data_IF_466872753651
#
_entry.id   IF_466872753651
#
_cell.length_a   1.000
_cell.length_b   1.000
_cell.length_c   1.000
_cell.angle_alpha   90.00
_cell.angle_beta   90.00
_cell.angle_gamma   90.00
#
_symmetry.space_group_name_H-M   'P 1'
#
loop_
_entity.id
_entity.type
_entity.pdbx_description
1 polymer ?
#
# COMPACT_ATOMS: atom_id res chain seq x y z
N UNK A 1 -56.45 6.95 -22.59
CA UNK A 1 -55.98 6.10 -21.66
C UNK A 1 -55.48 4.50 -22.53
N UNK A 2 -55.90 4.06 -23.18
CA UNK A 2 -55.78 2.52 -23.61
C UNK A 2 -54.13 1.98 -24.35
N UNK A 3 -53.53 3.39 -24.80
CA UNK A 3 -51.90 3.61 -25.15
C UNK A 3 -50.93 3.81 -23.40
N UNK A 4 -51.23 3.70 -22.75
CA UNK A 4 -50.91 4.23 -21.63
C UNK A 4 -50.55 3.18 -20.70
N UNK A 5 -51.67 2.06 -20.73
CA UNK A 5 -52.26 1.10 -20.26
C UNK A 5 -50.65 -0.20 -21.25
N UNK A 6 -51.03 0.29 -22.20
CA UNK A 6 -50.45 -0.69 -23.29
C UNK A 6 -48.69 -0.07 -23.44
N UNK A 7 -48.54 0.52 -22.57
CA UNK A 7 -46.58 1.06 -22.65
C UNK A 7 -46.47 0.48 -21.26
N UNK A 8 -47.12 0.57 -20.03
CA UNK A 8 -46.68 -0.31 -18.64
C UNK A 8 -46.65 -1.30 -19.14
N UNK A 9 -47.70 -1.84 -19.85
CA UNK A 9 -47.51 -3.37 -19.91
C UNK A 9 -46.17 -3.77 -20.46
N UNK A 10 -45.47 -3.39 -21.88
CA UNK A 10 -44.61 -3.66 -22.40
C UNK A 10 -43.29 -3.49 -21.32
N UNK A 11 -43.53 -1.78 -20.73
CA UNK A 11 -42.12 -1.52 -20.04
C UNK A 11 -42.05 -2.67 -18.74
N UNK A 12 -43.05 -3.31 -17.92
CA UNK A 12 -43.27 -4.35 -16.99
C UNK A 12 -42.59 -5.89 -17.68
N UNK A 13 -43.40 -5.97 -18.86
CA UNK A 13 -42.46 -7.23 -19.59
C UNK A 13 -41.11 -7.13 -20.12
N UNK A 14 -40.74 -6.19 -20.39
CA UNK A 14 -39.13 -5.51 -20.74
C UNK A 14 -38.41 -5.99 -19.31
N UNK A 15 -38.91 -4.97 -18.60
CA UNK A 15 -38.25 -5.07 -17.50
C UNK A 15 -38.28 -6.67 -16.47
N UNK A 16 -38.91 -7.56 -16.55
CA UNK A 16 -39.25 -8.82 -16.48
C UNK A 16 -38.58 -9.86 -16.95
N UNK A 17 -38.42 -9.52 -18.31
CA UNK A 17 -37.29 -10.14 -19.62
C UNK A 17 -35.71 -10.06 -18.65
N UNK A 18 -35.70 -8.19 -18.71
CA UNK A 18 -34.07 -8.19 -18.08
C UNK A 18 -33.85 -8.48 -16.99
N UNK A 19 -34.93 -9.02 -16.10
CA UNK A 19 -34.41 -9.41 -14.85
C UNK A 19 -34.16 -10.98 -14.81
N UNK A 20 -35.24 -11.79 -15.62
CA UNK A 20 -35.28 -13.18 -16.27
C UNK A 20 -33.62 -13.43 -16.58
N UNK A 21 -33.32 -12.07 -17.34
CA UNK A 21 -31.78 -12.73 -18.14
C UNK A 21 -31.10 -12.19 -16.67
N UNK A 22 -30.89 -11.72 -16.09
CA UNK A 22 -29.69 -10.88 -15.13
C UNK A 22 -29.51 -12.47 -14.08
N UNK A 23 -31.22 -12.94 -13.76
CA UNK A 23 -31.54 -14.07 -12.85
C UNK A 23 -30.53 -15.35 -13.95
N UNK A 24 -30.75 -15.76 -15.01
CA UNK A 24 -30.43 -16.58 -15.68
C UNK A 24 -29.12 -16.42 -15.94
N UNK A 25 -28.26 -15.17 -16.03
CA UNK A 25 -26.49 -14.78 -16.03
C UNK A 25 -26.13 -15.03 -14.80
N UNK A 26 -27.06 -14.69 -13.48
CA UNK A 26 -26.33 -15.40 -12.15
C UNK A 26 -26.54 -16.26 -12.18
N UNK A 27 -27.52 -17.24 -12.20
CA UNK A 27 -27.20 -18.43 -12.36
C UNK A 27 -25.77 -19.54 -12.77
N UNK A 28 -25.65 -19.04 -14.01
CA UNK A 28 -24.71 -19.50 -15.15
C UNK A 28 -22.88 -19.05 -14.24
N UNK A 29 -23.35 -18.03 -13.63
CA UNK A 29 -22.32 -17.10 -13.00
C UNK A 29 -21.72 -18.10 -11.71
N UNK A 30 -22.77 -18.78 -11.41
CA UNK A 30 -23.01 -19.61 -9.76
C UNK A 30 -22.02 -20.79 -10.32
N UNK A 31 -22.20 -21.65 -12.10
CA UNK A 31 -21.35 -22.93 -12.17
C UNK A 31 -19.76 -22.67 -11.74
N UNK A 32 -19.06 -24.40 -11.63
CA UNK A 32 -17.54 -24.01 -11.57
C UNK A 32 -17.10 -23.95 -12.75
N UNK A 33 -18.00 -23.85 -14.08
CA UNK A 33 -17.30 -23.50 -15.44
C UNK A 33 -17.45 -22.16 -15.61
N UNK A 34 -18.07 -21.05 -15.10
CA UNK A 34 -18.30 -19.81 -15.34
C UNK A 34 -17.22 -19.46 -14.01
N UNK A 35 -17.09 -19.51 -12.90
CA UNK A 35 -15.81 -19.33 -12.31
C UNK A 35 -14.76 -19.45 -12.33
N UNK A 36 -14.13 -20.59 -13.10
CA UNK A 36 -12.91 -21.08 -13.48
C UNK A 36 -12.82 -20.19 -14.74
N UNK A 37 -13.64 -19.90 -15.59
CA UNK A 37 -13.49 -18.85 -16.35
C UNK A 37 -13.14 -17.32 -15.98
N UNK A 38 -14.44 -16.70 -14.96
CA UNK A 38 -13.77 -15.26 -14.76
C UNK A 38 -12.62 -15.43 -13.70
N UNK A 39 -12.25 -16.35 -12.96
CA UNK A 39 -10.98 -16.55 -12.42
C UNK A 39 -9.89 -16.27 -13.54
N UNK A 40 -9.63 -16.66 -14.21
CA UNK A 40 -8.58 -16.92 -15.50
C UNK A 40 -8.92 -15.32 -16.46
N UNK A 41 -9.98 -14.87 -16.33
CA UNK A 41 -10.30 -13.69 -16.99
C UNK A 41 -9.56 -12.24 -16.16
N UNK A 42 -9.80 -12.45 -14.89
CA UNK A 42 -9.66 -11.94 -14.08
C UNK A 42 -7.94 -11.49 -13.54
N UNK A 43 -7.68 -13.40 -13.38
CA UNK A 43 -6.09 -13.36 -13.97
C UNK A 43 -5.10 -12.93 -14.81
N UNK A 44 -5.78 -12.77 -16.12
CA UNK A 44 -5.42 -12.16 -17.19
C UNK A 44 -5.27 -10.61 -17.12
N UNK A 45 -6.50 -10.25 -16.60
CA UNK A 45 -6.59 -8.60 -17.01
C UNK A 45 -5.46 -8.19 -16.22
N UNK A 46 -5.17 -8.01 -14.63
CA UNK A 46 -4.35 -8.36 -13.54
C UNK A 46 -2.71 -8.26 -13.90
N UNK A 47 -2.52 -9.77 -14.81
CA UNK A 47 -0.81 -9.91 -15.53
C UNK A 47 -0.68 -9.23 -16.38
N UNK A 48 0.56 -8.92 -16.25
CA UNK A 48 1.48 -7.72 -16.88
C UNK A 48 2.72 -8.32 -17.13
N UNK A 49 3.53 -8.11 -18.38
CA UNK A 49 4.66 -8.70 -18.77
C UNK A 49 5.58 -9.17 -17.90
N UNK A 50 5.74 -8.00 -16.93
CA UNK A 50 6.18 -8.08 -15.56
C UNK A 50 6.15 -9.36 -14.77
N UNK A 51 4.97 -10.06 -14.31
CA UNK A 51 4.26 -10.20 -13.39
C UNK A 51 2.96 -10.98 -13.91
N UNK A 52 3.03 -12.81 -13.57
CA UNK A 52 1.92 -13.34 -13.70
C UNK A 52 1.12 -13.65 -12.33
N UNK A 53 -0.52 -13.49 -12.71
CA UNK A 53 -1.22 -13.98 -11.38
C UNK A 53 -2.18 -15.30 -11.67
N UNK A 54 -2.13 -16.41 -10.85
CA UNK A 54 -2.51 -17.54 -11.33
C UNK A 54 -3.72 -17.76 -9.94
N UNK A 55 -4.97 -17.57 -10.15
CA UNK A 55 -6.05 -17.95 -9.80
C UNK A 55 -6.80 -19.57 -9.25
N UNK A 56 -7.24 -20.02 -8.22
CA UNK A 56 -7.25 -21.44 -8.42
C UNK A 56 -8.33 -21.53 -7.38
N UNK A 57 -9.30 -22.18 -7.30
CA UNK A 57 -10.05 -22.25 -6.38
C UNK A 57 -11.15 -21.67 -5.91
N UNK A 58 -11.51 -20.55 -7.22
CA UNK A 58 -12.50 -19.46 -6.80
C UNK A 58 -13.95 -20.40 -6.36
N UNK A 59 -14.52 -19.69 -5.21
CA UNK A 59 -15.64 -20.28 -4.61
C UNK A 59 -16.30 -19.38 -4.46
N UNK A 60 -17.96 -19.48 -3.52
CA UNK A 60 -18.65 -18.79 -2.92
C UNK A 60 -19.44 -18.65 -3.99
N UNK A 61 -20.38 -17.49 -3.71
CA UNK A 61 -21.51 -16.59 -4.02
C UNK A 61 -20.63 -15.52 -5.30
N UNK A 62 -20.49 -15.59 -6.41
CA UNK A 62 -19.83 -14.51 -6.99
C UNK A 62 -21.21 -13.36 -7.52
N UNK A 63 -20.84 -12.27 -7.57
CA UNK A 63 -19.30 -11.34 -6.53
C UNK A 63 -20.08 -10.91 -5.49
N UNK A 64 -20.75 -11.43 -3.95
CA UNK A 64 -21.32 -10.43 -3.74
C UNK A 64 -19.88 -11.36 -2.63
N UNK A 65 -19.74 -13.30 -2.29
CA UNK A 65 -19.16 -13.51 -1.15
C UNK A 65 -18.08 -14.31 -1.94
N UNK A 66 -17.62 -14.17 -2.39
CA UNK A 66 -16.33 -14.92 -3.09
C UNK A 66 -15.09 -15.55 -1.94
N UNK A 67 -15.09 -16.41 -2.70
CA UNK A 67 -13.78 -17.33 -1.63
C UNK A 67 -12.33 -17.57 -2.80
N UNK A 68 -11.17 -18.02 -2.47
CA UNK A 68 -10.03 -18.19 -3.51
C UNK A 68 -9.11 -19.06 -2.78
N UNK A 69 -8.79 -20.46 -2.75
CA UNK A 69 -8.06 -21.48 -2.44
C UNK A 69 -6.58 -20.97 -2.51
N UNK A 70 -6.24 -20.43 -3.44
CA UNK A 70 -4.83 -20.41 -3.33
C UNK A 70 -5.04 -18.79 -4.63
N UNK A 71 -4.06 -17.63 -4.41
CA UNK A 71 -3.38 -17.14 -5.53
C UNK A 71 -2.01 -16.78 -5.60
N UNK A 72 -1.51 -16.92 -6.78
CA UNK A 72 -0.28 -17.21 -7.24
C UNK A 72 0.55 -16.40 -7.82
N UNK A 73 1.31 -15.39 -7.34
CA UNK A 73 1.95 -14.44 -8.30
C UNK A 73 3.46 -14.08 -8.53
N UNK A 74 3.84 -14.43 -9.20
CA UNK A 74 4.83 -15.04 -9.99
C UNK A 74 5.43 -13.91 -11.04
N UNK A 75 6.94 -13.76 -11.04
CA UNK A 75 7.72 -13.13 -12.48
C UNK A 75 8.28 -14.59 -13.46
N UNK A 76 9.75 -13.55 -14.22
CA UNK A 76 10.53 -14.97 -14.89
C UNK A 76 10.98 -15.82 -13.84
N UNK A 77 11.27 -15.25 -12.90
CA UNK A 77 12.40 -16.43 -11.92
C UNK A 77 11.21 -17.40 -11.05
N UNK A 78 9.83 -17.63 -11.55
CA UNK A 78 8.86 -17.86 -10.80
C UNK A 78 7.64 -17.36 -10.24
N UNK A 79 7.50 -17.98 -9.25
CA UNK A 79 6.29 -17.91 -7.93
C UNK A 79 7.38 -16.48 -7.00
N UNK A 80 6.70 -16.09 -6.18
CA UNK A 80 7.26 -15.21 -5.07
C UNK A 80 6.63 -14.69 -4.31
N UNK A 81 4.99 -14.77 -4.37
CA UNK A 81 4.05 -14.44 -3.68
C UNK A 81 2.67 -15.44 -3.66
N UNK A 82 2.45 -15.38 -2.46
CA UNK A 82 1.32 -16.92 -2.33
C UNK A 82 0.36 -16.59 -1.89
N UNK A 83 -0.80 -16.33 -2.05
CA UNK A 83 -2.08 -15.95 -0.95
C UNK A 83 -3.12 -16.87 -0.79
N UNK A 84 -3.57 -18.07 0.27
CA UNK A 84 -3.70 -19.01 0.99
C UNK A 84 -5.38 -18.57 1.21
N UNK A 85 -6.41 -19.14 1.20
CA UNK A 85 -7.68 -19.14 1.50
C UNK A 85 -7.99 -17.45 1.44
N UNK A 86 -8.03 -17.20 0.29
CA UNK A 86 -9.41 -15.69 0.28
C UNK A 86 -10.44 -15.40 0.22
N UNK A 87 -11.00 -14.86 1.42
CA UNK A 87 -12.35 -14.62 1.44
C UNK A 87 -12.66 -12.84 1.15
N UNK A 88 -13.96 -12.85 -0.07
CA UNK A 88 -14.48 -11.34 0.12
C UNK A 88 -15.83 -11.10 0.24
N UNK A 89 -16.18 -10.73 1.19
CA UNK A 89 -17.66 -10.09 1.07
C UNK A 89 -17.88 -8.81 0.51
N UNK A 90 -18.43 -8.65 -0.41
CA UNK A 90 -19.16 -7.21 -0.82
C UNK A 90 -20.50 -6.65 -1.00
N UNK A 91 -21.20 -6.01 -0.21
CA UNK A 91 -22.58 -5.22 -0.21
C UNK A 91 -23.52 -5.58 -1.29
N UNK A 92 -24.09 -6.08 -1.84
CA UNK A 92 -24.84 -6.42 -3.24
C UNK A 92 -25.78 -5.18 -2.73
N UNK A 93 -26.18 -4.55 -2.38
CA UNK A 93 -26.75 -3.26 -2.10
C UNK A 93 -26.44 -1.92 -2.24
N UNK A 94 -25.15 -2.06 -2.15
CA UNK A 94 -24.12 -0.77 -2.06
C UNK A 94 -23.77 -0.72 -3.31
N UNK A 95 -23.78 -2.27 -4.28
CA UNK A 95 -23.17 -2.10 -5.87
C UNK A 95 -24.04 -1.62 -6.49
N UNK A 96 -25.48 -2.15 -6.18
CA UNK A 96 -26.84 -1.75 -6.74
C UNK A 96 -27.02 -0.12 -6.87
N UNK A 97 -26.56 0.59 -5.98
CA UNK A 97 -26.84 2.08 -5.58
C UNK A 97 -24.96 2.39 -6.05
N UNK A 98 -24.08 2.03 -7.24
CA UNK A 98 -23.26 2.29 -7.52
C UNK A 98 -21.69 2.93 -6.29
N UNK A 99 -21.70 1.78 -5.85
CA UNK A 99 -20.87 1.82 -4.54
C UNK A 99 -19.97 0.69 -4.39
N UNK A 100 -18.89 0.21 -4.11
CA UNK A 100 -17.86 -0.73 -4.13
C UNK A 100 -17.77 -0.74 -2.52
N UNK A 101 -18.51 -1.60 -1.81
CA UNK A 101 -18.79 -1.66 -0.13
C UNK A 101 -18.11 -2.99 0.07
N UNK A 102 -16.90 -3.40 0.14
CA UNK A 102 -16.49 -4.09 0.88
C UNK A 102 -16.28 -4.19 2.49
N UNK A 103 -17.00 -5.18 2.90
CA UNK A 103 -17.07 -5.37 4.21
C UNK A 103 -16.14 -6.09 5.39
N UNK A 104 -15.26 -7.33 4.15
CA UNK A 104 -14.37 -7.95 4.80
C UNK A 104 -13.67 -8.36 3.63
N UNK A 105 -12.75 -8.33 3.85
CA UNK A 105 -11.56 -8.76 3.40
C UNK A 105 -10.61 -9.62 3.71
N UNK A 106 -10.72 -10.62 4.08
CA UNK A 106 -9.36 -11.76 4.75
C UNK A 106 -8.61 -12.85 3.74
N UNK A 107 -7.73 -12.83 4.54
CA UNK A 107 -6.67 -13.84 4.00
C UNK A 107 -5.74 -14.75 5.17
N UNK A 108 -5.46 -15.95 4.88
CA UNK A 108 -5.43 -16.55 5.79
C UNK A 108 -4.22 -17.20 5.99
N UNK A 109 -3.20 -16.75 5.07
CA UNK A 109 -1.89 -16.64 4.87
C UNK A 109 -1.62 -16.45 3.54
N UNK A 110 -0.37 -15.48 3.70
CA UNK A 110 0.14 -14.74 2.57
C UNK A 110 1.80 -15.25 2.83
N UNK A 111 2.08 -15.50 2.03
CA UNK A 111 3.64 -16.48 1.83
C UNK A 111 4.47 -15.48 0.58
N UNK A 112 5.51 -14.67 1.23
CA UNK A 112 6.67 -14.38 0.70
C UNK A 112 7.59 -14.79 0.69
N UNK A 113 8.16 -15.64 -0.58
CA UNK A 113 9.18 -16.37 -1.00
C UNK A 113 10.72 -15.63 -1.26
N UNK A 114 10.49 -14.65 -1.67
CA UNK A 114 11.29 -13.84 -2.41
C UNK A 114 10.97 -12.37 -2.54
N UNK A 115 11.65 -11.67 -2.75
CA UNK A 115 11.07 -10.08 -3.74
C UNK A 115 11.51 -10.23 -5.23
N UNK A 116 10.30 -9.62 -5.79
CA UNK A 116 10.49 -9.26 -7.47
C UNK A 116 12.04 -8.79 -7.87
N UNK A 117 12.36 -9.71 -8.97
CA UNK A 117 13.17 -8.98 -9.38
C UNK A 117 13.22 -8.08 -10.66
N UNK A 118 11.55 -8.29 -11.35
CA UNK A 118 10.98 -7.14 -12.29
C UNK A 118 11.17 -6.11 -11.95
N UNK A 119 11.97 -5.39 -12.73
CA UNK A 119 12.20 -3.98 -12.55
C UNK A 119 10.68 -2.78 -12.51
N UNK A 120 10.43 -2.22 -11.32
CA UNK A 120 9.40 -1.23 -11.22
C UNK A 120 9.27 -0.47 -12.23
N UNK A 121 8.31 -0.80 -13.11
CA UNK A 121 8.49 0.22 -14.80
C UNK A 121 7.46 1.32 -13.96
N UNK A 122 6.33 1.02 -12.90
CA UNK A 122 5.27 2.44 -12.30
C UNK A 122 6.87 3.16 -12.01
N UNK A 123 6.53 4.74 -12.10
CA UNK A 123 7.00 5.58 -11.49
C UNK A 123 6.42 5.45 -10.05
N UNK A 124 7.62 6.50 -9.25
CA UNK A 124 7.02 5.75 -7.41
C UNK A 124 5.89 6.71 -7.06
N UNK A 125 5.97 7.65 -7.78
CA UNK A 125 4.75 8.61 -7.94
C UNK A 125 3.15 8.30 -8.34
N UNK A 126 3.28 7.25 -9.35
CA UNK A 126 1.59 6.95 -9.54
C UNK A 126 1.56 6.18 -8.05
N UNK A 127 2.21 5.81 -7.26
CA UNK A 127 1.47 4.86 -5.89
C UNK A 127 1.11 5.88 -4.62
N UNK A 128 1.58 7.32 -5.19
CA UNK A 128 1.53 8.51 -4.27
C UNK A 128 0.21 8.80 -4.54
N UNK A 129 -0.31 9.09 -5.51
CA UNK A 129 -1.16 9.54 -6.19
C UNK A 129 -2.71 8.95 -5.70
N UNK A 130 -4.08 10.13 -5.13
CA UNK A 130 -4.75 9.24 -5.14
C UNK A 130 -5.92 8.58 -5.80
N UNK A 131 -6.24 7.32 -6.30
CA UNK A 131 -6.41 6.68 -7.30
C UNK A 131 -7.28 6.91 -7.25
N UNK A 132 -8.20 7.65 -8.78
CA UNK A 132 -9.60 7.92 -9.27
C UNK A 132 -10.31 6.82 -9.43
N UNK A 133 -10.94 6.71 -8.66
CA UNK A 133 -12.04 5.45 -8.78
C UNK A 133 -13.07 5.42 -9.54
N UNK A 134 -13.54 4.80 -10.36
CA UNK A 134 -15.04 5.59 -10.86
C UNK A 134 -16.02 5.13 -10.00
N UNK A 135 -16.02 4.77 -9.05
CA UNK A 135 -17.19 4.21 -7.97
C UNK A 135 -16.37 4.43 -6.48
N UNK A 136 -16.95 5.14 -5.54
CA UNK A 136 -16.49 4.97 -4.17
C UNK A 136 -16.16 3.85 -3.61
N UNK A 137 -15.05 3.33 -2.86
CA UNK A 137 -14.56 2.49 -2.35
C UNK A 137 -14.69 2.22 -0.80
N UNK A 138 -14.64 0.96 -0.35
CA UNK A 138 -15.06 0.67 1.22
C UNK A 138 -14.54 -0.78 1.79
N UNK A 139 -13.75 -0.48 2.38
CA UNK A 139 -13.24 -1.85 3.31
C UNK A 139 -13.56 -1.58 4.82
N UNK A 140 -14.76 -2.36 4.98
CA UNK A 140 -14.79 -1.94 6.87
C UNK A 140 -13.72 -2.63 7.42
N UNK A 141 -13.22 -3.97 6.96
CA UNK A 141 -12.10 -4.90 7.89
C UNK A 141 -11.18 -5.68 6.63
N UNK A 142 -10.01 -5.22 6.74
CA UNK A 142 -9.07 -5.98 6.07
C UNK A 142 -8.45 -7.02 7.14
N UNK A 143 -8.36 -8.17 7.03
CA UNK A 143 -7.45 -8.99 8.36
C UNK A 143 -6.83 -10.29 7.14
N UNK A 144 -5.38 -10.10 7.36
CA UNK A 144 -4.53 -11.23 7.31
C UNK A 144 -3.90 -11.96 8.82
N UNK A 145 -4.26 -13.20 8.60
CA UNK A 145 -3.98 -13.89 9.81
C UNK A 145 -2.48 -14.45 10.07
N UNK A 146 -1.75 -15.19 8.65
CA UNK A 146 -0.58 -14.45 8.62
C UNK A 146 0.26 -14.36 7.54
N UNK A 147 1.35 -13.69 7.34
CA UNK A 147 2.26 -13.16 6.60
C UNK A 147 3.85 -14.03 6.84
N UNK A 148 3.98 -14.69 6.35
CA UNK A 148 5.27 -15.25 5.84
C UNK A 148 6.57 -14.64 5.24
N UNK A 149 7.31 -13.88 5.69
CA UNK A 149 8.48 -13.31 4.68
C UNK A 149 9.46 -14.26 5.15
N UNK A 150 10.17 -15.24 3.72
CA UNK A 150 10.99 -15.77 3.62
C UNK A 150 12.41 -15.10 4.51
N UNK A 151 13.22 -15.79 4.44
CA UNK A 151 14.99 -15.41 4.58
C UNK A 151 15.40 -14.64 3.62
N UNK A 152 15.00 -15.16 1.98
CA UNK A 152 15.63 -13.80 0.88
C UNK A 152 15.05 -13.19 1.49
N UNK A 153 14.20 -12.73 1.91
CA UNK A 153 13.34 -11.31 1.55
C UNK A 153 14.12 -10.52 3.16
N UNK A 154 13.88 -10.78 4.12
CA UNK A 154 14.55 -9.98 5.32
C UNK A 154 15.83 -10.23 5.67
N UNK A 155 16.92 -11.83 5.49
CA UNK A 155 17.17 -12.06 6.02
C UNK A 155 17.17 -13.40 6.73
N UNK A 156 15.82 -13.31 7.39
CA UNK A 156 15.25 -14.50 8.23
C UNK A 156 14.01 -14.49 8.16
N UNK A 157 13.34 -15.91 7.93
CA UNK A 157 12.07 -16.01 8.64
C UNK A 157 11.26 -15.08 9.28
N UNK A 158 10.12 -14.27 9.20
CA UNK A 158 9.22 -13.46 10.13
C UNK A 158 8.07 -13.93 9.65
N UNK A 159 7.27 -13.79 11.15
CA UNK A 159 6.23 -13.93 10.37
C UNK A 159 4.81 -12.68 11.61
N UNK A 160 4.15 -12.27 10.83
CA UNK A 160 3.02 -11.39 11.15
C UNK A 160 1.81 -11.10 10.86
N UNK A 161 1.10 -10.47 11.48
CA UNK A 161 -0.54 -10.40 10.57
C UNK A 161 -0.81 -9.10 10.81
N UNK A 162 -1.73 -8.78 9.75
CA UNK A 162 -2.40 -7.22 9.65
C UNK A 162 -4.17 -7.37 9.86
N UNK A 163 -4.47 -6.38 10.61
CA UNK A 163 -5.72 -6.11 10.30
C UNK A 163 -5.68 -4.51 10.10
N UNK A 164 -7.27 -4.09 9.65
CA UNK A 164 -7.19 -2.50 9.11
C UNK A 164 -8.42 -2.64 8.40
N UNK A 165 -8.46 -1.40 7.76
CA UNK A 165 -9.58 -0.44 7.15
C UNK A 165 -9.26 0.59 6.00
N UNK A 166 -10.44 0.74 5.45
CA UNK A 166 -9.43 1.49 4.17
C UNK A 166 -10.87 2.18 3.68
N UNK A 167 -11.25 3.62 3.00
CA UNK A 167 -12.35 4.18 2.44
C UNK A 167 -11.50 5.10 1.52
N UNK A 168 -12.07 5.16 0.65
CA UNK A 168 -11.77 5.93 -0.68
C UNK A 168 -13.50 6.48 -1.12
N UNK A 169 -13.63 7.89 -1.46
CA UNK A 169 -14.80 8.51 -2.07
C UNK A 169 -14.54 10.02 -2.32
N UNK A 170 -14.44 10.05 -3.55
CA UNK A 170 -13.79 11.41 -4.37
C UNK A 170 -12.68 11.75 -3.84
N UNK A 171 -12.62 13.12 -3.02
CA UNK A 171 -11.42 13.35 -2.29
C UNK A 171 -11.12 12.94 -0.73
N UNK A 172 -11.96 11.85 -0.46
CA UNK A 172 -11.94 11.42 0.87
C UNK A 172 -11.24 10.61 1.40
N UNK A 173 -10.33 10.46 1.80
CA UNK A 173 -9.66 8.77 2.07
C UNK A 173 -9.30 8.36 3.80
N UNK A 174 -9.30 6.83 3.73
CA UNK A 174 -8.98 7.04 4.87
C UNK A 174 -8.36 5.37 5.07
N UNK A 175 -7.26 5.13 6.00
CA UNK A 175 -6.66 4.15 5.85
C UNK A 175 -5.95 4.29 7.34
N UNK A 176 -6.07 2.79 7.93
CA UNK A 176 -5.70 1.94 9.09
C UNK A 176 -5.26 0.82 8.84
N UNK A 177 -4.03 0.79 9.67
CA UNK A 177 -3.41 -0.64 9.40
C UNK A 177 -2.57 -0.85 10.45
N UNK A 178 -2.91 -1.97 11.18
CA UNK A 178 -2.12 -2.93 12.19
C UNK A 178 -1.57 -3.85 11.90
N UNK A 179 0.18 -3.59 11.15
CA UNK A 179 0.86 -5.19 11.14
C UNK A 179 1.35 -5.23 12.72
N UNK A 180 1.83 -6.70 13.35
CA UNK A 180 2.26 -6.91 14.09
C UNK A 180 2.74 -8.62 14.06
N UNK A 181 3.87 -8.52 15.31
CA UNK A 181 4.96 -9.68 14.45
C UNK A 181 3.65 -11.15 15.23
N UNK A 182 3.73 -12.50 14.82
CA UNK A 182 3.04 -13.26 15.63
C UNK A 182 4.32 -14.41 15.98
N UNK A 183 5.16 -14.87 15.76
CA UNK A 183 6.39 -15.43 15.84
C UNK A 183 6.84 -15.53 17.31
N UNK A 184 6.34 -14.87 18.29
CA UNK A 184 7.12 -14.70 19.09
C UNK A 184 8.06 -13.50 19.46
N UNK A 185 8.40 -13.12 18.91
CA UNK A 185 9.46 -11.55 18.51
C UNK A 185 8.28 -10.30 18.27
N UNK A 186 8.87 -9.68 19.29
CA UNK A 186 8.22 -8.15 19.06
C UNK A 186 8.25 -7.47 17.61
N UNK A 187 7.17 -6.71 17.42
CA UNK A 187 7.31 -5.96 16.53
C UNK A 187 6.20 -5.28 15.56
N UNK A 188 6.10 -3.78 15.53
CA UNK A 188 4.74 -3.64 14.76
C UNK A 188 4.65 -2.16 14.02
N UNK A 189 3.93 -2.07 13.62
CA UNK A 189 3.78 -0.92 12.49
C UNK A 189 1.97 -0.42 12.73
N UNK A 190 1.72 0.56 13.26
CA UNK A 190 0.50 1.27 13.25
C UNK A 190 0.23 2.61 12.28
N UNK A 191 -0.35 2.35 11.05
CA UNK A 191 -0.88 3.45 10.16
C UNK A 191 -2.01 3.89 10.28
N UNK A 192 -2.19 5.54 10.49
CA UNK A 192 -3.36 5.83 10.90
C UNK A 192 -3.11 7.06 9.72
N UNK A 193 -4.17 6.85 8.31
CA UNK A 193 -4.18 8.13 7.77
C UNK A 193 -5.87 8.59 7.09
N UNK A 194 -6.34 10.27 7.47
CA UNK A 194 -6.96 10.52 6.74
C UNK A 194 -7.04 11.95 6.19
N UNK A 195 -7.39 11.89 4.82
CA UNK A 195 -8.13 12.85 3.99
C UNK A 195 -9.41 13.56 3.87
N UNK A 196 -9.77 14.69 4.07
CA UNK A 196 -11.01 14.85 4.46
C UNK A 196 -11.21 16.68 4.40
N UNK A 197 -11.98 17.20 4.03
CA UNK A 197 -12.34 18.48 4.15
C UNK A 197 -12.63 19.22 2.76
N UNK A 198 -11.99 20.40 2.22
CA UNK A 198 -12.24 21.65 1.43
C UNK A 198 -11.98 23.04 1.98
N UNK A 199 -10.42 23.46 1.81
CA UNK A 199 -9.57 22.42 1.36
C UNK A 199 -9.15 21.12 2.11
N UNK A 200 -8.58 20.27 1.23
CA UNK A 200 -7.86 18.94 1.58
C UNK A 200 -6.96 18.92 2.76
N UNK A 201 -7.50 18.16 3.47
CA UNK A 201 -6.49 17.90 5.32
C UNK A 201 -6.44 17.06 5.59
N UNK A 202 -4.86 16.44 5.27
CA UNK A 202 -4.25 15.45 5.39
C UNK A 202 -3.82 15.09 6.68
N UNK A 203 -4.05 14.42 7.62
CA UNK A 203 -3.59 13.74 9.20
C UNK A 203 -2.90 12.65 8.55
N UNK A 204 -1.72 12.22 9.10
CA UNK A 204 -0.78 11.03 9.01
C UNK A 204 -0.04 10.88 10.47
N UNK A 205 -0.31 9.81 10.78
CA UNK A 205 0.56 8.67 11.75
C UNK A 205 1.19 7.70 11.12
N UNK A 206 2.08 7.35 11.66
CA UNK A 206 3.09 6.18 10.92
C UNK A 206 3.88 5.90 13.09
N UNK A 207 3.55 4.40 13.34
CA UNK A 207 4.95 4.08 14.30
C UNK A 207 4.73 2.99 13.75
N UNK A 208 6.32 2.65 13.56
CA UNK A 208 6.70 1.34 13.91
C UNK A 208 7.87 1.22 14.51
N UNK A 209 7.85 -0.31 15.04
CA UNK A 209 8.84 -0.60 16.13
C UNK A 209 9.24 -1.67 15.67
N UNK A 210 10.62 -2.02 15.69
CA UNK A 210 11.48 -3.72 15.14
C UNK A 210 12.68 -3.46 16.39
N UNK A 211 12.38 -4.55 16.97
CA UNK A 211 12.99 -4.33 18.32
C UNK A 211 13.87 -5.72 17.88
N UNK A 212 14.08 -5.91 17.19
CA UNK A 212 15.02 -7.40 16.89
C UNK A 212 16.07 -6.79 15.94
N UNK A 213 16.07 -5.57 15.22
CA UNK A 213 17.38 -5.28 14.17
C UNK A 213 17.22 -6.21 13.01
N UNK A 214 16.22 -6.96 12.77
CA UNK A 214 16.31 -7.58 11.16
C UNK A 214 16.03 -6.84 10.17
N UNK A 215 15.22 -6.26 10.28
CA UNK A 215 14.57 -5.33 9.08
C UNK A 215 16.26 -4.54 9.01
N UNK A 216 16.90 -3.60 10.03
CA UNK A 216 17.87 -2.17 9.88
C UNK A 216 19.02 -3.65 9.12
N UNK A 217 19.37 -4.33 9.70
CA UNK A 217 20.33 -5.22 9.13
C UNK A 217 20.28 -5.57 7.73
N UNK A 218 19.21 -6.06 7.38
CA UNK A 218 18.80 -6.64 5.85
C UNK A 218 18.76 -5.14 4.86
N UNK A 219 18.47 -3.69 5.22
CA UNK A 219 18.10 -2.62 4.26
C UNK A 219 20.39 -2.37 4.29
N UNK A 220 20.59 -1.93 5.36
CA UNK A 220 22.06 -1.88 5.51
C UNK A 220 23.12 -2.86 5.13
N UNK A 221 22.79 -4.00 5.12
CA UNK A 221 23.85 -4.91 4.76
C UNK A 221 24.33 -4.97 5.94
N UNK A 222 23.97 -4.75 7.22
CA UNK A 222 24.62 -4.89 8.64
C UNK A 222 24.28 -6.50 9.39
N UNK A 223 24.74 -6.78 10.48
CA UNK A 223 24.50 -8.05 10.97
C UNK A 223 24.84 -7.53 12.68
N UNK A 224 24.52 -5.70 13.19
CA UNK A 224 24.56 -5.54 14.45
C UNK A 224 23.69 -5.26 15.37
N UNK A 225 22.28 -5.95 14.48
CA UNK A 225 20.84 -6.28 15.03
C UNK A 225 19.66 -4.67 16.23
N UNK A 226 20.44 -3.37 15.56
CA UNK A 226 20.58 -2.44 16.39
C UNK A 226 18.91 -2.45 15.56
N UNK A 227 17.99 -2.63 17.21
CA UNK A 227 16.50 -2.02 17.23
C UNK A 227 16.16 -0.70 16.56
N UNK A 228 15.03 -0.62 15.71
CA UNK A 228 14.43 0.31 14.83
C UNK A 228 13.19 0.64 15.71
N UNK A 229 13.50 1.88 15.60
CA UNK A 229 11.66 2.52 15.81
C UNK A 229 11.71 3.61 14.93
N UNK A 230 10.71 4.00 14.51
CA UNK A 230 9.99 5.64 13.44
C UNK A 230 8.57 5.73 14.11
N UNK A 231 9.14 7.28 13.65
CA UNK A 231 7.52 7.59 14.33
C UNK A 231 7.57 8.99 12.89
N UNK A 232 6.34 8.67 12.22
CA UNK A 232 6.15 10.31 11.70
C UNK A 232 4.13 10.90 12.16
N UNK A 233 4.25 11.52 12.42
CA UNK A 233 3.34 12.58 11.96
C UNK A 233 2.89 13.84 12.00
N UNK A 234 2.09 13.88 10.92
CA UNK A 234 1.53 15.83 11.08
C UNK A 234 0.18 15.56 10.36
N UNK A 235 -0.29 17.07 10.52
CA UNK A 235 -1.72 17.19 10.16
C UNK A 235 -1.47 18.60 9.74
N UNK A 236 -2.14 18.72 8.47
CA UNK A 236 -2.48 20.21 7.65
C UNK A 236 -2.98 20.04 6.27
N UNK A 237 -4.09 21.12 5.12
CA UNK A 237 -3.90 21.20 4.36
C UNK A 237 -2.96 20.27 3.77
N UNK A 238 -3.36 19.59 2.57
CA UNK A 238 -2.66 18.94 2.01
C UNK A 238 -1.50 20.07 0.62
N UNK A 239 -2.31 21.31 0.29
CA UNK A 239 -1.22 22.43 0.01
C UNK A 239 -0.35 23.06 0.68
N UNK A 240 -0.05 22.62 2.30
CA UNK A 240 0.61 23.17 3.17
C UNK A 240 0.95 22.21 3.94
N UNK A 241 1.19 20.69 4.42
CA UNK A 241 1.07 19.79 4.60
C UNK A 241 2.75 20.20 5.88
N UNK A 242 2.39 20.29 6.79
CA UNK A 242 3.73 19.86 8.22
C UNK A 242 3.43 18.68 8.78
N UNK A 243 4.58 18.20 9.23
CA UNK A 243 4.86 16.47 10.02
C UNK A 243 6.35 16.77 10.41
N UNK A 244 6.26 15.75 11.23
CA UNK A 244 7.66 15.37 12.00
C UNK A 244 8.08 14.00 11.87
N UNK A 245 9.32 13.48 11.63
CA UNK A 245 9.82 12.59 11.57
C UNK A 245 11.03 12.12 12.30
N UNK A 246 10.46 11.45 13.65
CA UNK A 246 11.70 11.30 14.49
C UNK A 246 12.22 9.39 13.82
N UNK A 247 13.37 9.10 14.33
CA UNK A 247 13.92 7.97 13.87
C UNK A 247 14.85 7.53 14.72
N UNK A 248 15.01 5.83 15.22
CA UNK A 248 15.99 5.96 16.12
C UNK A 248 16.77 4.49 16.06
N UNK A 249 18.08 4.31 15.62
CA UNK A 249 18.71 2.75 15.61
C UNK A 249 19.54 2.59 16.59
N UNK A 250 19.45 1.66 17.56
CA UNK A 250 19.96 1.45 19.14
C UNK A 250 19.93 2.54 19.94
N UNK A 251 20.82 2.74 20.74
CA UNK A 251 21.02 4.03 21.37
C UNK A 251 22.07 4.87 21.18
N UNK A 252 22.54 4.76 19.84
CA UNK A 252 23.26 6.16 19.60
C UNK A 252 22.96 6.66 17.81
N UNK A 253 22.09 5.82 17.57
CA UNK A 253 21.68 6.50 16.12
C UNK A 253 20.38 7.30 16.69
N UNK A 254 20.23 8.37 15.97
CA UNK A 254 18.74 9.34 16.00
C UNK A 254 18.50 9.76 14.68
N UNK A 255 17.53 10.37 14.19
CA UNK A 255 17.28 11.55 13.36
C UNK A 255 15.93 12.13 13.63
N UNK A 256 15.90 13.30 13.82
CA UNK A 256 14.63 13.78 13.98
C UNK A 256 14.53 15.16 12.70
N UNK A 257 13.66 14.88 11.93
CA UNK A 257 13.26 16.07 11.24
C UNK A 257 11.89 16.43 10.70
N UNK A 258 11.89 17.61 10.28
CA UNK A 258 10.85 18.60 10.19
C UNK A 258 10.37 17.86 8.71
N UNK A 259 8.89 17.72 8.35
CA UNK A 259 8.73 17.41 6.35
C UNK A 259 7.69 18.82 5.83
N UNK A 260 7.63 18.72 5.20
CA UNK A 260 6.87 20.18 4.33
C UNK A 260 6.34 19.55 3.12
N UNK A 261 5.02 19.61 3.33
CA UNK A 261 4.69 18.63 2.05
C UNK A 261 3.47 19.51 1.39
N UNK A 262 4.02 20.23 -0.26
CA UNK A 262 2.84 21.17 -0.74
C UNK A 262 2.87 20.50 -2.28
N UNK A 263 1.10 19.84 -1.80
CA UNK A 263 0.82 19.35 -3.50
C UNK A 263 -0.33 20.32 -4.06
N UNK A 264 0.20 20.56 -4.64
CA UNK A 264 -0.55 21.66 -6.13
C UNK A 264 -0.02 21.12 -7.60
N UNK A 265 0.19 21.47 -8.69
CA UNK A 265 0.16 21.06 -9.72
C UNK A 265 1.65 19.92 -9.97
N UNK A 266 2.46 20.73 -8.96
CA UNK A 266 4.05 19.75 -8.72
C UNK A 266 3.91 19.25 -7.37
N UNK A 267 3.60 18.77 -6.86
CA UNK A 267 4.24 17.80 -4.92
C UNK A 267 5.54 18.50 -4.96
N UNK A 268 5.59 19.45 -3.87
CA UNK A 268 7.24 19.55 -3.19
C UNK A 268 7.10 19.09 -2.21
N UNK A 269 8.23 18.54 -1.63
CA UNK A 269 8.50 17.69 -0.05
C UNK A 269 10.09 18.56 0.44
N UNK A 270 10.05 18.69 1.16
CA UNK A 270 11.21 19.11 2.23
C UNK A 270 11.22 18.58 3.13
N UNK A 271 12.59 18.15 3.76
CA UNK A 271 13.35 17.77 5.01
C UNK A 271 13.49 18.56 4.99
N UNK A 272 14.08 19.09 6.57
CA UNK A 272 14.89 19.79 7.67
C UNK A 272 15.13 18.99 8.66
N UNK A 273 16.55 18.68 9.25
CA UNK A 273 16.43 18.26 10.68
C UNK A 273 18.22 17.66 10.91
N UNK A 274 17.91 16.66 11.85
CA UNK A 274 19.29 16.71 12.17
C UNK A 274 19.49 15.15 12.57
N UNK A 275 20.78 14.60 12.62
CA UNK A 275 21.15 13.11 12.66
C UNK A 275 22.37 13.07 12.98
N UNK A 276 22.18 11.84 14.05
CA UNK A 276 23.10 11.45 14.36
C UNK A 276 24.02 9.93 14.33
N UNK A 277 24.19 9.65 13.22
CA UNK A 277 24.63 8.45 12.22
C UNK A 277 25.78 8.34 12.21
N UNK A 278 26.46 8.55 12.91
CA UNK A 278 28.31 8.11 12.67
C UNK A 278 28.35 6.69 13.01
N UNK A 279 27.27 6.54 14.33
CA UNK A 279 27.80 4.61 14.42
C UNK A 279 27.04 3.82 13.24
N UNK A 280 26.10 4.67 12.43
CA UNK A 280 26.01 3.49 11.11
C UNK A 280 26.68 3.72 10.28
N UNK A 281 27.77 4.90 10.25
CA UNK A 281 28.88 4.98 9.28
C UNK A 281 30.04 3.83 8.68
N UNK A 282 30.03 3.23 8.55
CA UNK A 282 31.85 2.70 8.25
C UNK A 282 32.74 3.48 9.22
N UNK A 283 33.66 2.60 9.22
CA UNK A 283 34.65 3.22 10.51
C UNK A 283 35.98 4.13 9.86
N UNK A 284 35.77 4.53 8.88
CA UNK A 284 36.45 5.53 8.20
C UNK A 284 36.33 6.65 7.71
N UNK A 285 34.84 6.35 7.86
CA UNK A 285 33.61 7.53 7.34
C UNK A 285 32.99 8.29 8.47
N UNK A 286 32.45 7.49 9.89
CA UNK A 286 32.62 7.69 10.91
C UNK A 286 32.88 9.33 11.66
N UNK A 287 34.33 9.12 11.55
CA UNK A 287 35.02 10.65 12.25
C UNK A 287 34.42 11.59 11.33
N UNK A 288 34.26 11.70 9.72
CA UNK A 288 34.01 13.01 9.40
C UNK A 288 32.50 13.47 9.43
N UNK A 289 31.54 12.10 9.70
CA UNK A 289 30.16 13.02 9.73
C UNK A 289 30.13 13.78 11.07
N UNK A 290 30.84 13.44 12.18
CA UNK A 290 30.80 14.11 13.16
C UNK A 290 29.56 13.66 14.63
N UNK A 291 29.48 14.49 15.51
CA UNK A 291 28.14 14.19 16.70
C UNK A 291 27.05 14.14 16.21
N UNK A 292 26.68 15.15 14.91
CA UNK A 292 25.63 15.67 14.44
C UNK A 292 25.58 16.22 13.25
N UNK A 293 25.20 15.40 12.56
CA UNK A 293 24.64 15.76 10.44
C UNK A 293 23.48 16.76 10.60
N UNK A 294 23.28 17.66 10.50
CA UNK A 294 22.55 18.41 9.58
C UNK A 294 22.37 17.80 8.09
N UNK A 295 20.86 18.13 7.46
CA UNK A 295 20.36 17.33 6.74
C UNK A 295 19.10 18.87 6.14
N UNK A 296 19.53 18.85 5.05
CA UNK A 296 17.84 19.31 4.10
C UNK A 296 17.73 18.97 3.17
N UNK A 297 17.18 18.91 2.75
CA UNK A 297 16.55 18.90 1.28
C UNK A 297 15.30 18.79 0.61
N UNK A 298 15.22 19.24 -0.56
CA UNK A 298 14.20 19.66 -1.40
C UNK A 298 13.93 18.21 -2.47
N UNK A 299 12.34 18.27 -2.82
CA UNK A 299 12.57 17.31 -4.07
C UNK A 299 10.95 17.94 -4.28
N UNK A 300 11.44 17.64 -5.84
CA UNK A 300 9.91 18.13 -6.71
C UNK A 300 9.86 16.99 -7.62
N UNK A 301 8.12 16.87 -7.05
CA UNK A 301 7.69 15.65 -7.86
C UNK A 301 6.48 15.90 -8.97
N UNK A 302 6.86 16.21 -9.97
CA UNK A 302 6.32 16.46 -11.15
C UNK A 302 5.85 15.45 -12.62
N UNK A 303 6.09 15.49 -13.55
CA UNK A 303 7.15 14.58 -14.40
C UNK A 303 8.13 14.18 -15.02
N UNK A 304 8.87 14.64 -13.52
CA UNK A 304 10.43 14.27 -13.50
C UNK A 304 10.58 14.76 -11.89
N UNK A 305 11.20 13.71 -11.02
CA UNK A 305 11.87 13.84 -9.68
C UNK A 305 12.74 14.92 -9.73
N UNK A 306 13.17 15.63 -9.09
CA UNK A 306 14.27 16.71 -8.89
C UNK A 306 14.36 16.94 -7.45
N UNK A 307 15.58 16.21 -7.12
CA UNK A 307 15.99 16.61 -5.86
C UNK A 307 17.11 17.62 -5.97
N UNK A 308 16.86 19.21 -5.52
CA UNK A 308 17.41 19.91 -5.77
C UNK A 308 16.57 21.63 -5.26
N UNK A 309 18.15 21.49 -3.78
CA UNK A 309 19.46 21.06 -3.63
C UNK A 309 19.10 19.91 -2.44
N UNK A 310 19.96 19.05 -2.76
CA UNK A 310 19.79 18.18 -1.14
C UNK A 310 21.72 18.73 -0.41
N UNK A 311 21.31 19.20 1.10
CA UNK A 311 22.45 19.67 1.76
C UNK A 311 22.53 18.37 2.77
N UNK A 312 23.67 18.38 2.74
CA UNK A 312 24.04 17.04 4.54
C UNK A 312 25.08 17.88 4.61
N UNK A 313 25.14 18.78 5.76
CA UNK A 313 26.37 19.23 6.87
C UNK A 313 26.71 18.51 7.96
N UNK A 314 28.30 18.16 7.57
CA UNK A 314 29.28 17.33 8.39
C UNK A 314 30.65 17.73 9.31
N UNK A 315 30.72 17.12 10.05
CA UNK A 315 32.19 17.96 11.28
C UNK A 315 32.92 18.45 10.24
N UNK A 316 33.21 17.49 8.97
CA UNK A 316 34.58 17.58 8.22
C UNK A 316 33.82 18.57 7.40
N UNK A 317 32.80 19.07 6.56
CA UNK A 317 32.21 20.28 5.76
C UNK A 317 30.57 20.04 5.32
N UNK A 318 30.54 20.51 4.57
CA UNK A 318 28.95 20.63 3.35
C UNK A 318 29.03 19.84 2.63
N UNK A 319 28.00 18.66 2.38
CA UNK A 319 27.64 18.36 0.93
C UNK A 319 26.77 18.80 0.06
N UNK A 320 26.98 19.30 -0.92
CA UNK A 320 25.72 19.35 -2.27
C UNK A 320 25.50 18.59 -3.10
N UNK A 321 24.27 17.86 -3.04
CA UNK A 321 23.52 17.19 -4.15
C UNK A 321 22.75 17.69 -5.19
N UNK A 322 23.04 17.18 -6.21
CA UNK A 322 21.70 17.18 -6.90
C UNK A 322 21.26 15.92 -7.52
N UNK A 323 19.83 15.39 -7.95
CA UNK A 323 19.25 14.61 -8.09
C UNK A 323 18.28 14.25 -9.05
N UNK A 324 18.06 14.12 -10.41
CA UNK A 324 17.08 14.15 -11.44
C UNK A 324 17.27 12.71 -11.52
N UNK A 325 16.02 12.28 -11.16
CA UNK A 325 15.57 10.31 -11.31
C UNK A 325 14.49 10.68 -12.41
N UNK A 326 14.39 10.14 -14.08
CA UNK A 326 13.75 9.96 -14.95
C UNK A 326 13.45 10.91 -15.98
N UNK A 327 13.43 10.18 -17.53
CA UNK A 327 13.32 11.29 -18.35
C UNK A 327 14.97 11.11 -19.21
N UNK A 328 14.57 10.82 -20.50
CA UNK A 328 15.77 10.84 -21.36
C UNK A 328 17.39 11.78 -20.52
#
# INVERSE_FOLDING_TARGET
MRKVGQFLRWLGSALGVLALCCVAGFALLQTRIAKDWLAREVAGAISDPDFTVAIDGLGGIVPFRMTVQRIDIGDRDGIYLTLRDTGLDISASALLAGKAHIRTLTIAEIEMARLTTAPSTTPLMDYLKVPHLPVPVALDRLSIGRISLAGPVLGENIVAAIDGSAALAGARAQVNLDLHRIDGSAGKILLGMELAGDPPVLSLGLDASEPTGVVLDRLLARSDRLPLALSVNGTGPLADWHGRVAASAGTMTRLAADLSLAAANETVLEVSGTAQIAPLLPAEIAPLAGDRVALSGRAAFGSRTVVDPLFVEVAAGRLTGQIAIGGP
#
